data_IF_451614255263
#
_entry.id   IF_451614255263
#
_cell.length_a   1.000
_cell.length_b   1.000
_cell.length_c   1.000
_cell.angle_alpha   90.00
_cell.angle_beta   90.00
_cell.angle_gamma   90.00
#
_symmetry.space_group_name_H-M   'P 1'
#
loop_
_entity.id
_entity.type
_entity.pdbx_description
1 polymer ?
#
# COMPACT_ATOMS: atom_id res chain seq x y z
N UNK A 1 12.79 1.32 2.32
CA UNK A 1 12.66 0.18 3.11
C UNK A 1 11.99 0.36 4.38
N UNK A 2 10.44 -0.46 4.50
CA UNK A 2 9.55 -0.93 5.51
C UNK A 2 10.73 -2.18 6.12
N UNK A 3 10.72 -1.58 7.56
CA UNK A 3 11.52 -3.01 8.75
C UNK A 3 10.13 -3.05 9.88
N UNK A 4 9.89 -4.35 10.00
CA UNK A 4 9.39 -4.84 11.32
C UNK A 4 7.95 -5.00 11.40
N UNK A 5 7.42 -5.01 9.59
CA UNK A 5 6.02 -5.42 9.44
C UNK A 5 5.99 -6.63 9.11
N UNK A 6 6.60 -7.45 8.90
CA UNK A 6 6.47 -8.90 8.45
C UNK A 6 6.10 -9.81 9.91
N UNK A 7 5.62 -9.23 10.69
CA UNK A 7 5.29 -9.47 12.20
C UNK A 7 3.61 -9.68 12.48
N UNK A 8 2.85 -9.02 11.41
CA UNK A 8 1.80 -8.45 11.24
C UNK A 8 0.69 -9.20 10.34
N UNK A 9 -0.26 -9.69 10.33
CA UNK A 9 -0.61 -10.03 9.64
C UNK A 9 -1.72 -8.86 8.58
N UNK A 10 -2.31 -8.22 9.03
CA UNK A 10 -2.65 -6.49 8.31
C UNK A 10 -2.12 -5.51 8.95
N UNK A 11 -1.97 -4.61 8.04
CA UNK A 11 -1.35 -3.17 8.42
C UNK A 11 -2.26 -2.23 7.74
N UNK A 12 -2.67 -1.12 8.42
CA UNK A 12 -3.47 0.23 8.69
C UNK A 12 -3.06 1.35 8.16
N UNK A 13 -2.85 1.98 6.86
CA UNK A 13 -1.58 2.81 6.41
C UNK A 13 -2.61 3.94 6.16
N UNK A 14 -2.68 5.10 7.16
CA UNK A 14 -4.27 6.24 7.36
C UNK A 14 -3.04 7.45 6.63
N UNK A 15 -3.66 7.70 5.92
CA UNK A 15 -3.32 9.20 4.74
C UNK A 15 -4.31 10.00 5.18
N UNK A 16 -4.62 10.50 6.32
CA UNK A 16 -5.50 11.53 6.65
C UNK A 16 -4.44 12.89 6.45
N UNK A 17 -4.17 13.55 5.95
CA UNK A 17 -4.02 14.87 5.34
C UNK A 17 -3.00 14.57 4.27
N UNK A 18 -2.57 13.61 3.80
CA UNK A 18 -1.03 13.78 2.20
C UNK A 18 -2.27 13.69 1.24
N UNK A 19 -1.63 14.71 0.81
CA UNK A 19 -2.19 15.67 -0.41
C UNK A 19 -1.87 14.59 -1.52
N UNK A 20 -0.27 13.73 -1.76
CA UNK A 20 0.56 13.33 -2.92
C UNK A 20 1.27 12.25 -2.12
N UNK A 21 1.74 11.31 -3.24
CA UNK A 21 2.65 10.42 -3.07
C UNK A 21 3.38 10.63 -4.53
N UNK A 22 4.58 9.76 -4.09
CA UNK A 22 5.18 9.39 -5.36
C UNK A 22 5.58 8.25 -5.56
N UNK A 23 5.76 7.91 -7.15
CA UNK A 23 5.89 6.47 -7.30
C UNK A 23 6.87 5.50 -6.67
N UNK A 24 8.28 5.89 -6.26
CA UNK A 24 9.19 4.95 -5.95
C UNK A 24 8.31 4.90 -4.14
N UNK A 25 7.75 5.51 -3.36
CA UNK A 25 7.21 5.14 -2.40
C UNK A 25 5.98 3.65 -2.34
N UNK A 26 5.22 4.68 -3.21
CA UNK A 26 4.24 3.55 -3.49
C UNK A 26 4.20 2.04 -4.42
N UNK A 27 5.52 2.12 -5.12
CA UNK A 27 6.02 0.72 -5.62
C UNK A 27 6.20 0.00 -4.03
N UNK A 28 7.60 0.86 -3.53
CA UNK A 28 7.98 0.06 -2.40
C UNK A 28 6.60 -0.51 -1.54
N UNK A 29 5.80 0.21 -1.10
CA UNK A 29 4.92 -0.10 0.03
C UNK A 29 3.48 -1.20 -0.34
N UNK A 30 3.62 -1.11 -1.76
CA UNK A 30 1.99 -1.31 -2.59
C UNK A 30 2.37 -2.60 -3.93
N UNK A 31 3.73 -2.60 -4.03
CA UNK A 31 4.15 -3.52 -5.30
C UNK A 31 5.65 -4.33 -4.45
N UNK A 32 6.04 -4.26 -3.73
CA UNK A 32 7.55 -4.53 -3.68
C UNK A 32 6.89 -5.14 -1.92
N UNK A 33 6.87 -4.45 -1.17
CA UNK A 33 6.40 -4.76 -0.42
C UNK A 33 5.62 -6.28 0.00
N UNK A 34 4.37 -6.32 -0.44
CA UNK A 34 3.20 -7.32 -0.62
C UNK A 34 3.87 -8.70 -1.58
N UNK A 35 5.06 -8.59 -2.16
CA UNK A 35 5.39 -9.31 -2.99
C UNK A 35 6.49 -10.31 -2.36
N UNK A 36 7.20 -9.86 -1.04
CA UNK A 36 7.93 -10.23 -0.30
C UNK A 36 7.37 -11.05 0.86
N UNK A 37 6.18 -10.15 1.25
CA UNK A 37 5.61 -10.55 2.88
C UNK A 37 4.04 -11.28 2.76
N UNK A 38 3.86 -12.35 1.38
CA UNK A 38 2.59 -12.84 1.26
C UNK A 38 1.91 -12.72 2.04
N UNK A 39 1.97 -13.08 3.23
CA UNK A 39 0.71 -13.07 4.38
C UNK A 39 0.35 -11.90 5.25
N UNK A 40 0.88 -11.01 4.80
CA UNK A 40 0.59 -9.20 5.01
C UNK A 40 -0.46 -8.87 3.97
N UNK A 41 -1.69 -8.37 4.50
CA UNK A 41 -2.71 -7.39 4.03
C UNK A 41 -2.30 -5.78 4.45
N UNK A 42 -2.61 -5.09 3.44
CA UNK A 42 -2.46 -3.87 3.45
C UNK A 42 -3.83 -2.78 3.32
N UNK A 43 -3.91 -2.39 4.09
CA UNK A 43 -5.53 -1.92 4.07
C UNK A 43 -5.73 -0.10 4.04
N UNK A 44 -5.33 0.27 3.17
CA UNK A 44 -5.52 2.19 2.61
C UNK A 44 -6.93 2.76 3.34
N UNK A 45 -6.71 3.63 4.58
CA UNK A 45 -7.58 4.35 4.80
C UNK A 45 -7.67 6.10 4.54
N UNK A 46 -8.38 6.72 4.37
CA UNK A 46 -8.50 8.44 4.18
C UNK A 46 -7.32 8.55 3.40
N UNK A 47 -7.58 8.36 2.07
CA UNK A 47 -6.64 8.54 0.81
C UNK A 47 -7.19 9.37 0.34
N UNK A 48 -6.75 10.53 -0.07
CA UNK A 48 -7.23 11.85 -1.40
C UNK A 48 -7.39 10.92 -2.66
N UNK A 49 -8.14 11.46 -3.48
CA UNK A 49 -8.50 10.89 -5.01
C UNK A 49 -6.85 10.69 -5.76
N UNK A 50 -6.17 12.00 -5.58
CA UNK A 50 -4.82 12.04 -6.29
C UNK A 50 -3.84 10.55 -5.43
N UNK A 51 -3.77 10.08 -4.06
CA UNK A 51 -3.34 9.61 -3.39
C UNK A 51 -4.21 7.78 -3.67
N UNK A 52 -5.16 7.67 -4.54
CA UNK A 52 -5.69 6.24 -4.45
C UNK A 52 -5.34 6.57 -6.20
N UNK A 53 -5.54 7.40 -6.25
CA UNK A 53 -4.85 6.95 -8.17
C UNK A 53 -3.40 6.70 -8.14
N UNK A 54 -2.53 7.52 -7.25
CA UNK A 54 -1.40 6.94 -7.13
C UNK A 54 -1.23 5.09 -6.84
N UNK A 55 -1.77 4.51 -6.16
CA UNK A 55 -1.94 3.28 -5.67
C UNK A 55 -2.14 2.12 -6.14
N UNK A 56 -3.54 2.81 -7.24
CA UNK A 56 -4.12 1.74 -8.62
C UNK A 56 -3.16 2.18 -9.28
N UNK A 57 -1.86 2.89 -9.45
CA UNK A 57 -1.41 2.80 -10.71
C UNK A 57 -0.35 1.81 -10.49
N UNK A 58 0.42 1.64 -9.28
CA UNK A 58 1.14 1.10 -8.76
C UNK A 58 0.86 -0.36 -8.74
N UNK A 59 -0.12 -0.32 -7.81
CA UNK A 59 -0.81 -2.15 -7.45
C UNK A 59 -1.07 -2.66 -9.22
N UNK A 60 -0.16 -3.88 -8.80
CA UNK A 60 -0.09 -5.01 -10.42
C UNK A 60 -1.57 -6.24 -10.26
N UNK A 61 -1.91 -6.44 -11.12
CA UNK A 61 -3.25 -7.84 -11.01
C UNK A 61 -2.62 -8.81 -9.98
N UNK A 62 -1.32 -9.43 -10.06
CA UNK A 62 -1.12 -10.29 -9.54
C UNK A 62 -1.03 -10.16 -7.86
N UNK A 63 -1.31 -9.06 -7.33
CA UNK A 63 -1.61 -9.17 -5.60
C UNK A 63 -2.66 -7.95 -5.29
N UNK A 64 -3.54 -8.07 -6.32
CA UNK A 64 -4.63 -6.52 -5.81
C UNK A 64 -5.26 -7.40 -4.76
N UNK A 65 -5.41 -8.78 -4.58
CA UNK A 65 -5.96 -9.65 -3.14
C UNK A 65 -5.57 -9.25 -1.59
N UNK A 66 -4.38 -9.10 -1.72
CA UNK A 66 -3.40 -7.80 -0.26
C UNK A 66 -3.19 -6.46 -0.15
N UNK A 67 -4.10 -6.04 -0.92
CA UNK A 67 -3.65 -4.10 -1.03
C UNK A 67 -5.56 -3.77 -1.08
N UNK A 68 -6.48 -3.14 -0.14
CA UNK A 68 -7.47 -2.74 0.41
C UNK A 68 -7.48 -1.21 0.04
N UNK A 69 -8.43 -0.22 -1.04
CA UNK A 69 -8.49 0.66 -0.39
C UNK A 69 -9.94 1.24 -0.04
N UNK A 70 -10.17 1.59 1.25
CA UNK A 70 -11.37 2.07 1.62
C UNK A 70 -12.11 3.96 0.68
#
# INVERSE_FOLDING_TARGET
>A
MLAGLDRFREIVVDFSGVRSLRQGFADEVFRVFPSRHTSVRICVQNASAAVKAMILHVVDNTHSDRVTID
#
